data_IF_286565372809
#
_entry.id   IF_286565372809
#
_cell.length_a   1.000
_cell.length_b   1.000
_cell.length_c   1.000
_cell.angle_alpha   90.00
_cell.angle_beta   90.00
_cell.angle_gamma   90.00
#
_symmetry.space_group_name_H-M   'P 1'
#
loop_
_entity.id
_entity.type
_entity.pdbx_description
1 polymer ?
#
# COMPACT_ATOMS: atom_id res chain seq x y z
N UNK A 1 5.33 6.92 21.85
CA UNK A 1 5.84 6.48 20.03
C UNK A 1 5.15 7.36 18.88
N UNK A 2 5.38 8.21 17.96
CA UNK A 2 4.88 9.05 17.47
C UNK A 2 4.50 8.34 16.17
N UNK A 3 3.53 8.69 15.21
CA UNK A 3 3.59 8.43 14.27
C UNK A 3 3.21 9.09 13.48
N UNK A 4 4.22 9.31 12.18
CA UNK A 4 3.81 10.80 11.13
C UNK A 4 3.38 9.16 9.50
N UNK A 5 2.54 9.98 9.19
CA UNK A 5 1.79 9.41 7.82
C UNK A 5 1.65 10.72 6.89
N UNK A 6 2.38 10.14 5.56
CA UNK A 6 2.51 10.98 4.64
C UNK A 6 2.82 10.22 3.41
N UNK A 7 2.44 11.00 2.26
CA UNK A 7 3.09 10.20 0.93
C UNK A 7 4.33 9.62 1.08
N UNK A 8 4.27 8.88 -0.01
CA UNK A 8 6.37 8.90 -0.18
C UNK A 8 7.11 9.27 -1.12
N UNK A 9 6.72 10.74 -0.95
CA UNK A 9 8.01 11.46 -1.61
C UNK A 9 9.29 11.79 -1.09
N UNK A 10 9.95 11.76 -2.05
CA UNK A 10 11.51 11.37 -1.10
C UNK A 10 11.53 12.56 -0.12
N UNK A 11 11.57 13.87 -0.73
CA UNK A 11 11.89 15.03 0.23
C UNK A 11 10.93 15.06 1.62
N UNK A 12 10.06 14.17 1.72
CA UNK A 12 9.01 14.43 2.82
C UNK A 12 9.69 13.55 3.66
N UNK A 13 9.74 12.11 3.07
CA UNK A 13 10.26 11.24 3.98
C UNK A 13 11.95 11.46 4.52
N UNK A 14 12.83 12.02 3.39
CA UNK A 14 13.83 12.67 4.05
C UNK A 14 13.71 13.80 5.28
N UNK A 15 12.60 14.62 4.80
CA UNK A 15 12.58 15.80 6.14
C UNK A 15 12.25 14.92 7.67
N UNK A 16 11.15 14.28 7.27
CA UNK A 16 10.43 13.12 8.14
C UNK A 16 11.90 12.56 9.22
N UNK A 17 12.38 12.02 9.04
CA UNK A 17 13.83 11.24 9.23
C UNK A 17 14.58 12.43 10.00
N UNK A 18 15.09 13.70 8.88
CA UNK A 18 15.94 14.55 9.57
C UNK A 18 15.47 15.37 10.84
N UNK A 19 13.82 15.63 11.05
CA UNK A 19 14.07 16.63 11.92
C UNK A 19 12.68 15.94 13.10
N UNK A 20 12.29 14.67 12.89
CA UNK A 20 11.25 13.57 13.91
C UNK A 20 11.73 12.51 14.27
N UNK A 21 12.99 12.47 15.04
CA UNK A 21 13.89 11.31 15.11
C UNK A 21 12.58 10.78 16.25
N UNK A 22 13.30 9.36 15.86
CA UNK A 22 12.32 8.48 17.29
C UNK A 22 10.76 8.70 16.94
N UNK A 23 10.12 9.49 15.45
CA UNK A 23 9.04 9.17 14.68
C UNK A 23 9.04 7.69 14.29
N UNK A 24 7.98 6.58 14.10
CA UNK A 24 7.76 5.64 13.19
C UNK A 24 7.29 6.64 11.90
N UNK A 25 7.77 6.67 10.73
CA UNK A 25 7.06 6.81 9.71
C UNK A 25 5.90 5.84 9.07
N UNK A 26 4.82 6.16 8.70
CA UNK A 26 4.31 5.31 7.60
C UNK A 26 3.61 5.89 6.11
N UNK A 27 3.60 5.68 4.82
CA UNK A 27 2.69 6.09 4.04
C UNK A 27 1.62 6.22 4.36
N UNK A 28 0.83 6.71 3.56
CA UNK A 28 -0.10 7.22 3.69
C UNK A 28 -1.26 6.05 2.32
N UNK A 29 -2.27 5.62 3.02
CA UNK A 29 -2.63 4.02 2.75
C UNK A 29 -3.65 4.93 1.51
N UNK A 30 -4.18 6.15 1.55
CA UNK A 30 -4.94 6.13 0.65
C UNK A 30 -4.53 6.65 -0.87
N UNK A 31 -3.39 7.57 -0.39
CA UNK A 31 -2.49 7.50 -1.91
C UNK A 31 -1.95 6.06 -2.36
N UNK A 32 -1.16 5.10 -1.19
CA UNK A 32 -0.79 4.18 -1.60
C UNK A 32 -2.01 3.13 -2.48
N UNK A 33 -3.18 3.04 -2.09
CA UNK A 33 -3.84 2.02 -3.02
C UNK A 33 -3.89 2.76 -4.17
N UNK A 34 -4.56 4.44 -4.29
CA UNK A 34 -4.41 5.76 -5.48
C UNK A 34 -3.69 4.84 -6.82
N UNK A 35 -2.52 5.01 -6.11
CA UNK A 35 -1.04 4.31 -6.94
C UNK A 35 -1.43 3.03 -7.80
N UNK A 36 -1.83 2.56 -6.48
CA UNK A 36 -1.79 0.67 -7.36
C UNK A 36 -3.45 1.05 -8.26
N UNK A 37 -4.48 1.41 -8.35
CA UNK A 37 -5.26 1.64 -9.13
C UNK A 37 -5.42 2.40 -10.16
N UNK A 38 -4.55 3.27 -10.26
CA UNK A 38 -3.94 3.47 -11.54
C UNK A 38 -3.15 3.26 -12.39
N UNK A 39 -2.31 2.16 -11.67
CA UNK A 39 -1.91 1.36 -12.57
C UNK A 39 -2.67 -0.22 -13.02
N UNK A 40 -3.61 -0.50 -12.79
CA UNK A 40 -4.52 -1.36 -13.20
C UNK A 40 -5.59 -1.07 -14.11
N UNK A 41 -6.12 -1.61 -15.13
CA UNK A 41 -7.31 -1.46 -15.84
C UNK A 41 -9.24 -1.30 -15.34
N UNK A 42 -9.00 0.11 -15.42
CA UNK A 42 -10.82 0.54 -14.73
C UNK A 42 -11.31 -0.89 -14.78
N UNK A 43 -11.90 -2.03 -15.39
CA UNK A 43 -12.63 -2.53 -14.98
C UNK A 43 -12.50 -3.90 -13.93
N UNK A 44 -11.40 -3.46 -13.43
CA UNK A 44 -10.91 -4.39 -12.42
C UNK A 44 -10.41 -3.56 -11.19
N UNK A 45 -10.41 -2.39 -11.25
CA UNK A 45 -10.21 -1.51 -9.85
C UNK A 45 -11.01 -1.61 -8.75
N UNK A 46 -12.47 -2.29 -9.27
CA UNK A 46 -13.00 -2.19 -7.77
C UNK A 46 -12.95 -3.80 -7.29
N UNK A 47 -12.65 -5.08 -7.93
CA UNK A 47 -12.15 -6.26 -7.41
C UNK A 47 -10.96 -5.97 -6.70
N UNK A 48 -9.99 -5.50 -7.58
CA UNK A 48 -8.30 -5.65 -6.82
C UNK A 48 -8.69 -4.36 -5.77
N UNK A 49 -9.73 -3.25 -5.45
CA UNK A 49 -9.50 -2.55 -4.08
C UNK A 49 -10.03 -3.13 -3.02
N UNK A 50 -11.19 -4.08 -3.07
CA UNK A 50 -11.51 -5.10 -2.18
C UNK A 50 -10.31 -5.75 -1.55
N UNK A 51 -9.70 -6.58 -2.75
CA UNK A 51 -8.47 -6.82 -2.41
C UNK A 51 -7.57 -6.69 -0.96
N UNK A 52 -7.41 -5.02 -1.33
CA UNK A 52 -6.13 -4.59 -1.26
C UNK A 52 -7.02 -4.01 0.24
N UNK A 53 -8.09 -4.07 -0.11
CA UNK A 53 -9.10 -3.32 1.54
C UNK A 53 -8.86 -4.72 2.90
N UNK A 54 -8.95 -5.66 2.11
CA UNK A 54 -8.64 -6.79 2.61
C UNK A 54 -7.05 -7.18 3.88
N UNK A 55 -5.98 -6.92 2.89
CA UNK A 55 -4.98 -6.92 3.15
C UNK A 55 -4.28 -6.00 4.20
N UNK A 56 -4.99 -4.85 4.21
CA UNK A 56 -4.76 -3.58 5.32
C UNK A 56 -5.68 -3.63 6.52
N UNK A 57 -6.82 -4.41 6.12
CA UNK A 57 -7.97 -4.88 7.50
C UNK A 57 -7.77 -5.93 8.30
N UNK A 58 -6.55 -6.87 7.57
CA UNK A 58 -6.40 -8.16 8.38
C UNK A 58 -5.71 -8.33 9.51
N UNK A 59 -6.63 -9.21 10.12
CA UNK A 59 -7.01 -9.12 11.99
C UNK A 59 -4.89 -8.93 12.49
N UNK A 60 -4.33 -9.59 11.52
CA UNK A 60 -2.94 -9.94 12.27
C UNK A 60 -1.76 -10.06 10.57
N UNK A 61 -0.57 -9.44 11.38
CA UNK A 61 0.70 -9.39 10.24
C UNK A 61 0.57 -10.74 9.21
N UNK A 62 -0.08 -12.28 10.08
CA UNK A 62 0.36 -13.39 9.03
C UNK A 62 -0.86 -13.20 8.06
N UNK A 63 -2.26 -13.03 8.30
CA UNK A 63 -3.18 -13.23 7.43
C UNK A 63 -3.05 -12.09 6.23
N UNK A 64 -2.41 -11.08 6.80
CA UNK A 64 -2.01 -9.86 6.06
C UNK A 64 -1.69 -10.39 4.45
N UNK A 65 -0.20 -11.01 5.45
CA UNK A 65 0.81 -11.52 4.21
C UNK A 65 0.20 -12.60 2.92
N UNK A 66 -0.56 -13.63 3.55
CA UNK A 66 -1.09 -15.00 3.48
C UNK A 66 -2.58 -14.07 2.18
N UNK A 67 -2.85 -12.90 2.24
CA UNK A 67 -3.87 -12.03 1.60
C UNK A 67 -3.38 -11.35 0.46
N UNK A 68 -1.79 -10.90 0.76
CA UNK A 68 -0.62 -10.41 -0.44
C UNK A 68 -0.47 -11.23 -1.52
N UNK A 69 0.05 -12.50 -0.67
CA UNK A 69 0.45 -13.38 -1.66
C UNK A 69 -1.24 -14.13 -2.60
N UNK A 70 -1.79 -14.13 -2.10
CA UNK A 70 -3.02 -14.61 -3.02
C UNK A 70 -3.30 -13.71 -4.21
N UNK A 71 -3.02 -12.08 -3.74
CA UNK A 71 -3.65 -10.41 -4.43
C UNK A 71 -2.47 -10.97 -5.69
N UNK A 72 -1.11 -10.99 -5.21
CA UNK A 72 -0.30 -11.10 -6.13
C UNK A 72 -0.28 -11.99 -6.84
N UNK A 73 -0.66 -13.31 -6.41
CA UNK A 73 -0.94 -14.69 -7.71
C UNK A 73 -2.36 -14.69 -8.74
N UNK A 74 -2.86 -13.83 -8.33
CA UNK A 74 -3.86 -12.85 -9.01
C UNK A 74 -4.08 -12.65 -10.46
N UNK A 75 -2.99 -11.46 -9.87
CA UNK A 75 -2.75 -10.02 -10.27
C UNK A 75 -1.72 -9.42 -11.12
N UNK A 76 -0.71 -10.19 -10.93
CA UNK A 76 0.26 -10.60 -11.47
C UNK A 76 0.98 -10.61 -13.19
N UNK A 77 -0.18 -11.26 -13.56
CA UNK A 77 0.02 -11.62 -15.20
C UNK A 77 -1.30 -10.66 -15.70
N UNK A 78 -2.27 -10.14 -14.59
CA UNK A 78 -3.51 -9.40 -15.49
C UNK A 78 -3.36 -7.68 -15.17
N UNK A 79 -2.47 -7.30 -14.43
CA UNK A 79 -2.03 -5.80 -14.06
C UNK A 79 -0.56 -5.62 -13.32
N UNK A 80 0.38 -6.12 -14.20
CA UNK A 80 1.59 -5.98 -13.92
C UNK A 80 2.01 -5.07 -13.02
N UNK A 81 1.99 -3.70 -13.45
CA UNK A 81 2.39 -2.67 -13.16
C UNK A 81 1.56 -1.99 -12.08
N UNK A 82 0.81 -2.80 -11.55
CA UNK A 82 0.21 -2.58 -10.36
C UNK A 82 0.42 -3.49 -9.28
N UNK A 83 1.58 -4.44 -9.54
CA UNK A 83 1.69 -5.52 -8.77
C UNK A 83 3.58 -4.94 -8.32
N UNK A 84 4.07 -4.29 -8.93
CA UNK A 84 4.96 -3.86 -8.72
C UNK A 84 5.54 -2.65 -7.64
#
# INVERSE_FOLDING_TARGET
MDLIISDQHGGLVQAIEKHFQGATWQRCQTHFIRNILDAAPKYMQDALLEEIRGILHAPNKQTARLLLEQVLAKWEEKAPKAMQ
#
